data_IF_409197730780
#
_entry.id   IF_409197730780
#
_cell.length_a   1.000
_cell.length_b   1.000
_cell.length_c   1.000
_cell.angle_alpha   90.00
_cell.angle_beta   90.00
_cell.angle_gamma   90.00
#
_symmetry.space_group_name_H-M   'P 1'
#
loop_
_entity.id
_entity.type
_entity.pdbx_description
1 polymer ?
#
# COMPACT_ATOMS: atom_id res chain seq x y z
N UNK A 1 -24.83 -22.18 29.44
CA UNK A 1 -24.76 -22.16 27.97
C UNK A 1 -24.16 -20.49 27.85
N UNK A 2 -23.07 -20.00 27.30
CA UNK A 2 -22.90 -18.70 27.05
C UNK A 2 -23.38 -18.39 25.65
N UNK A 3 -24.13 -17.65 25.47
CA UNK A 3 -24.38 -17.32 23.81
C UNK A 3 -23.29 -16.30 23.68
N UNK A 4 -22.49 -16.42 22.13
CA UNK A 4 -21.24 -15.49 22.18
C UNK A 4 -22.18 -14.50 21.01
N UNK A 5 -21.91 -12.82 21.63
CA UNK A 5 -22.72 -11.73 21.03
C UNK A 5 -21.76 -11.81 19.92
N UNK A 6 -22.46 -11.92 18.55
CA UNK A 6 -21.52 -11.41 17.04
C UNK A 6 -21.98 -9.83 17.33
N UNK A 7 -20.62 -8.89 17.23
CA UNK A 7 -20.83 -7.82 17.53
C UNK A 7 -20.48 -7.42 16.02
N UNK A 8 -21.48 -7.22 15.26
CA UNK A 8 -20.88 -6.87 13.54
C UNK A 8 -20.71 -5.76 13.77
N UNK A 9 -19.57 -5.18 12.96
CA UNK A 9 -18.60 -4.09 12.49
C UNK A 9 -19.43 -2.80 11.56
N UNK A 10 -20.05 -2.13 12.28
CA UNK A 10 -20.31 -1.14 11.68
C UNK A 10 -19.90 0.14 11.88
N UNK A 11 -20.52 0.91 10.63
CA UNK A 11 -19.78 2.00 9.82
C UNK A 11 -20.59 3.10 11.02
N UNK A 12 -19.81 3.86 11.34
CA UNK A 12 -20.14 5.12 11.98
C UNK A 12 -21.54 5.75 11.59
N UNK A 13 -21.73 5.72 10.06
CA UNK A 13 -23.25 5.61 9.50
C UNK A 13 -24.29 5.42 10.31
N UNK A 14 -23.72 4.08 10.59
CA UNK A 14 -24.52 2.87 11.04
C UNK A 14 -25.31 1.73 10.36
N UNK A 15 -24.45 1.81 9.18
CA UNK A 15 -24.53 1.04 7.90
C UNK A 15 -23.42 -0.48 8.11
N UNK A 16 -24.24 -1.10 7.40
CA UNK A 16 -23.07 -2.94 7.75
C UNK A 16 -22.12 -2.35 6.56
N UNK A 17 -20.86 -3.28 6.98
CA UNK A 17 -19.37 -3.11 6.35
C UNK A 17 -20.12 -4.27 5.16
N UNK A 18 -20.47 -3.67 3.74
CA UNK A 18 -21.14 -4.74 2.61
C UNK A 18 -19.79 -5.23 2.23
N UNK A 19 -19.43 -7.10 2.44
CA UNK A 19 -18.28 -7.40 1.57
C UNK A 19 -18.69 -7.24 -0.01
N UNK A 20 -17.84 -6.75 -0.28
CA UNK A 20 -17.63 -6.13 -1.68
C UNK A 20 -16.59 -7.62 -2.12
N UNK A 21 -17.68 -8.06 -3.66
CA UNK A 21 -17.31 -9.12 -4.39
C UNK A 21 -15.74 -8.74 -5.33
N UNK A 22 -15.25 -9.45 -5.35
CA UNK A 22 -14.06 -9.17 -6.07
C UNK A 22 -14.58 -8.93 -7.62
N UNK A 23 -15.53 -9.14 -8.18
CA UNK A 23 -16.36 -8.72 -9.43
C UNK A 23 -16.49 -7.54 -9.69
N UNK A 24 -16.53 -7.10 -8.45
CA UNK A 24 -17.41 -5.52 -8.73
C UNK A 24 -16.46 -4.56 -8.72
N UNK A 25 -15.21 -4.91 -8.63
CA UNK A 25 -13.72 -3.71 -8.22
C UNK A 25 -13.55 -3.98 -10.35
N UNK A 26 -13.59 -4.93 -10.80
CA UNK A 26 -13.90 -4.56 -12.66
C UNK A 26 -14.87 -4.30 -13.21
N UNK A 27 -16.18 -4.18 -12.86
CA UNK A 27 -16.92 -3.50 -13.71
C UNK A 27 -16.96 -1.72 -12.95
N UNK A 28 -16.51 -1.14 -11.81
CA UNK A 28 -16.70 0.38 -11.38
C UNK A 28 -15.23 0.51 -11.95
N UNK A 29 -14.15 0.09 -11.99
CA UNK A 29 -13.23 0.43 -12.63
C UNK A 29 -13.03 0.74 -14.34
N UNK A 30 -14.42 0.07 -15.06
CA UNK A 30 -14.74 0.64 -16.42
C UNK A 30 -15.62 2.18 -16.10
N UNK A 31 -16.55 1.99 -15.52
CA UNK A 31 -17.24 2.96 -15.21
C UNK A 31 -16.81 4.06 -14.69
N UNK A 32 -16.16 4.50 -14.06
CA UNK A 32 -15.53 5.70 -13.45
C UNK A 32 -14.78 6.53 -14.54
N UNK A 33 -14.49 5.86 -15.94
CA UNK A 33 -13.49 6.35 -16.51
C UNK A 33 -14.63 7.10 -17.44
N UNK A 34 -16.13 6.95 -17.89
CA UNK A 34 -16.76 7.78 -18.35
C UNK A 34 -17.27 9.24 -17.67
N UNK A 35 -17.33 9.80 -16.38
CA UNK A 35 -18.02 10.58 -15.93
C UNK A 35 -17.08 12.20 -16.03
N UNK A 36 -15.88 11.73 -17.10
CA UNK A 36 -14.96 13.38 -17.10
C UNK A 36 -14.58 13.57 -18.63
N UNK A 37 -15.40 13.37 -19.44
CA UNK A 37 -15.36 13.78 -20.88
C UNK A 37 -17.04 14.07 -21.00
N UNK A 38 -16.67 15.64 -20.71
CA UNK A 38 -18.04 16.49 -21.09
C UNK A 38 -17.43 17.11 -22.65
N UNK A 39 -17.58 16.87 -23.93
CA UNK A 39 -17.60 17.48 -24.89
C UNK A 39 -18.46 18.92 -25.19
N UNK A 40 -17.79 19.71 -24.34
CA UNK A 40 -17.96 21.07 -24.64
C UNK A 40 -16.49 21.70 -25.35
N UNK A 41 -16.59 22.21 -26.90
CA UNK A 41 -17.33 22.94 -27.35
C UNK A 41 -17.07 24.30 -27.16
N UNK A 42 -15.63 24.47 -27.54
CA UNK A 42 -14.69 25.63 -27.74
C UNK A 42 -14.37 25.80 -29.22
N UNK A 43 -14.99 26.80 -29.69
CA UNK A 43 -14.63 27.13 -31.22
C UNK A 43 -13.35 27.64 -31.02
N UNK A 44 -12.75 27.18 -32.35
CA UNK A 44 -11.16 27.56 -32.95
C UNK A 44 -11.55 28.83 -32.97
N UNK A 45 -11.46 29.74 -32.52
CA UNK A 45 -11.46 31.23 -32.97
C UNK A 45 -9.98 31.62 -33.81
N UNK A 46 -9.53 31.14 -35.05
CA UNK A 46 -8.37 31.82 -35.14
C UNK A 46 -8.51 33.33 -35.50
N UNK A 47 -7.41 34.04 -34.96
CA UNK A 47 -6.91 35.34 -35.33
C UNK A 47 -6.52 36.07 -34.50
N UNK A 48 -5.10 36.34 -34.93
CA UNK A 48 -4.26 37.45 -34.40
C UNK A 48 -4.84 38.70 -33.89
N UNK A 49 -3.72 38.81 -32.68
CA UNK A 49 -3.91 40.27 -31.82
C UNK A 49 -3.50 40.33 -30.98
N UNK A 50 -2.51 40.28 -30.25
CA UNK A 50 -1.52 40.89 -29.16
C UNK A 50 -2.12 41.62 -28.39
N UNK A 51 -2.18 40.96 -27.11
CA UNK A 51 -2.67 41.61 -25.63
C UNK A 51 -1.99 40.93 -24.65
N UNK A 52 -1.17 41.56 -23.71
CA UNK A 52 -0.29 41.10 -22.97
C UNK A 52 -0.08 40.20 -21.75
N UNK A 53 -1.73 39.18 -21.95
CA UNK A 53 -2.06 37.99 -20.58
C UNK A 53 -1.43 36.45 -21.11
N UNK A 54 -0.53 36.90 -22.31
CA UNK A 54 -0.33 35.51 -22.78
C UNK A 54 1.19 34.78 -21.93
N UNK A 55 1.52 35.26 -21.42
CA UNK A 55 2.30 35.14 -20.19
C UNK A 55 1.72 34.37 -18.96
N UNK A 56 0.87 34.17 -18.57
CA UNK A 56 0.65 33.88 -17.44
C UNK A 56 -0.26 32.71 -17.87
N UNK A 57 -0.95 32.27 -18.96
CA UNK A 57 -1.66 30.87 -19.57
C UNK A 57 -0.29 30.18 -19.65
N UNK A 58 0.93 31.23 -20.26
CA UNK A 58 1.93 30.09 -20.82
C UNK A 58 2.97 29.80 -19.08
N UNK A 59 2.63 30.15 -18.03
CA UNK A 59 3.29 30.05 -16.89
C UNK A 59 2.25 28.88 -16.20
N UNK A 60 0.78 28.40 -16.57
CA UNK A 60 -0.01 27.62 -15.65
C UNK A 60 0.38 26.19 -16.54
N UNK A 61 0.30 26.46 -17.94
CA UNK A 61 1.22 25.39 -18.65
C UNK A 61 2.31 24.79 -18.41
N UNK A 62 3.17 25.61 -17.86
CA UNK A 62 4.72 25.18 -17.46
C UNK A 62 5.13 24.63 -15.94
N UNK A 63 3.61 24.83 -15.43
CA UNK A 63 3.03 24.36 -13.84
C UNK A 63 2.86 23.02 -13.70
N UNK A 64 1.75 23.03 -14.86
CA UNK A 64 0.97 21.67 -15.32
C UNK A 64 2.22 20.58 -15.26
N UNK A 65 3.07 21.18 -16.54
CA UNK A 65 3.97 20.21 -17.19
C UNK A 65 4.98 19.68 -15.73
N UNK A 66 5.18 20.68 -15.13
CA UNK A 66 6.08 20.17 -14.12
C UNK A 66 5.22 19.37 -12.60
N UNK A 67 4.24 19.34 -12.40
CA UNK A 67 3.71 18.83 -11.68
C UNK A 67 3.24 17.11 -12.56
N UNK A 68 3.00 17.21 -13.57
CA UNK A 68 3.05 16.30 -14.37
C UNK A 68 4.03 15.11 -13.94
N UNK A 69 5.54 15.85 -14.70
CA UNK A 69 6.93 15.17 -14.65
C UNK A 69 6.81 14.53 -12.96
N UNK A 70 6.87 15.71 -11.95
CA UNK A 70 6.40 15.20 -10.33
C UNK A 70 5.96 13.90 -10.28
N UNK A 71 4.72 14.00 -10.67
CA UNK A 71 3.92 12.97 -10.46
C UNK A 71 4.15 11.35 -11.41
N UNK A 72 4.61 11.44 -12.50
CA UNK A 72 5.23 10.68 -13.31
C UNK A 72 6.28 9.70 -12.35
N UNK A 73 7.61 10.77 -11.87
CA UNK A 73 8.32 10.28 -11.10
C UNK A 73 8.17 9.78 -9.49
N UNK A 74 7.21 10.36 -9.56
CA UNK A 74 6.86 9.43 -8.38
C UNK A 74 5.83 8.36 -8.21
N UNK A 75 5.36 8.05 -9.22
CA UNK A 75 4.49 7.02 -9.27
C UNK A 75 5.27 5.80 -10.37
N UNK A 76 6.82 6.78 -10.58
CA UNK A 76 7.71 5.18 -10.94
C UNK A 76 8.28 5.08 -9.46
N UNK A 77 8.99 5.88 -8.36
CA UNK A 77 9.47 5.35 -7.48
C UNK A 77 8.65 4.74 -6.91
N UNK A 78 7.90 5.00 -6.21
CA UNK A 78 6.49 4.45 -5.17
C UNK A 78 6.52 3.13 -5.64
N UNK A 79 6.62 2.66 -7.47
CA UNK A 79 6.24 1.57 -8.00
C UNK A 79 7.63 0.38 -7.84
N UNK A 80 8.85 1.20 -7.90
CA UNK A 80 10.00 0.50 -7.90
C UNK A 80 10.19 0.17 -6.56
N UNK A 81 9.95 0.96 -5.20
CA UNK A 81 9.95 0.55 -3.68
C UNK A 81 8.56 -0.77 -3.67
N UNK A 82 7.51 -0.76 -4.20
CA UNK A 82 6.72 -1.34 -3.59
C UNK A 82 7.43 -2.85 -4.39
N UNK A 83 7.85 -2.76 -5.48
CA UNK A 83 8.36 -3.91 -6.02
C UNK A 83 10.05 -4.75 -5.17
N UNK A 84 10.72 -3.75 -5.01
CA UNK A 84 12.00 -4.52 -4.33
C UNK A 84 11.47 -4.83 -2.80
N UNK A 85 10.29 -3.49 -1.82
CA UNK A 85 9.49 -4.46 -1.13
C UNK A 85 8.72 -6.04 -1.07
N UNK A 86 8.17 -6.51 -2.12
CA UNK A 86 7.45 -7.78 -2.67
C UNK A 86 8.64 -8.77 -2.45
N UNK A 87 9.82 -8.12 -3.46
CA UNK A 87 10.54 -8.93 -3.50
C UNK A 87 11.13 -9.81 -2.33
N UNK A 88 11.69 -8.88 -1.18
CA UNK A 88 12.28 -8.99 -0.18
C UNK A 88 11.47 -9.86 0.70
N UNK A 89 9.82 -9.72 0.94
CA UNK A 89 8.71 -10.19 1.32
C UNK A 89 8.77 -11.91 0.91
N UNK A 90 9.03 -12.39 -0.12
CA UNK A 90 9.30 -13.31 -0.63
C UNK A 90 10.29 -14.19 -0.39
N UNK A 91 11.52 -13.59 -0.27
CA UNK A 91 12.88 -13.91 -0.19
C UNK A 91 12.38 -13.95 1.70
N UNK A 92 12.27 -13.41 3.01
CA UNK A 92 12.11 -13.71 3.75
C UNK A 92 11.41 -15.10 4.37
N UNK A 93 10.15 -15.02 3.38
CA UNK A 93 8.86 -15.96 3.55
C UNK A 93 9.54 -17.29 3.39
N UNK A 94 10.31 -17.53 1.94
CA UNK A 94 11.30 -18.58 1.74
C UNK A 94 12.44 -19.03 2.26
N UNK A 95 12.56 -18.05 3.19
CA UNK A 95 14.06 -18.54 4.38
C UNK A 95 13.24 -19.16 5.97
N UNK A 96 12.26 -18.13 6.04
CA UNK A 96 11.17 -18.74 6.93
C UNK A 96 10.92 -20.40 6.84
N UNK A 97 10.03 -20.81 5.74
CA UNK A 97 9.55 -21.93 5.21
C UNK A 97 10.65 -23.03 5.57
N UNK A 98 11.91 -22.79 4.80
CA UNK A 98 13.50 -23.24 4.97
C UNK A 98 13.45 -23.83 6.33
N UNK A 99 13.65 -22.39 7.14
CA UNK A 99 13.80 -22.55 8.39
C UNK A 99 12.93 -23.32 9.27
N UNK A 100 11.79 -23.62 9.34
CA UNK A 100 10.83 -24.07 9.69
C UNK A 100 10.77 -25.36 9.72
N UNK A 101 11.35 -25.67 8.79
CA UNK A 101 11.83 -27.84 7.81
C UNK A 101 12.48 -28.26 8.48
N UNK A 102 13.80 -26.83 8.64
CA UNK A 102 14.54 -27.24 9.32
C UNK A 102 14.69 -27.53 10.90
N UNK A 103 14.00 -26.28 11.19
CA UNK A 103 13.86 -26.74 12.89
C UNK A 103 12.65 -27.94 13.18
N UNK A 104 11.90 -28.68 12.10
CA UNK A 104 10.80 -29.61 12.53
C UNK A 104 11.65 -30.51 12.65
N UNK A 105 12.89 -31.06 11.61
CA UNK A 105 13.41 -32.21 11.39
C UNK A 105 14.26 -31.76 12.98
N UNK A 106 14.80 -30.61 13.43
CA UNK A 106 15.86 -30.83 13.99
C UNK A 106 14.97 -31.47 15.83
N UNK A 107 14.00 -30.62 15.82
CA UNK A 107 13.35 -30.72 16.98
C UNK A 107 12.64 -32.30 17.32
N UNK A 108 12.75 -32.83 16.23
CA UNK A 108 12.16 -34.75 16.08
C UNK A 108 13.44 -35.55 16.17
N UNK A 109 14.59 -34.89 15.77
CA UNK A 109 15.78 -35.58 16.54
C UNK A 109 16.59 -35.50 17.60
N UNK A 110 16.63 -34.16 17.98
CA UNK A 110 17.18 -33.70 19.57
C UNK A 110 16.45 -34.28 20.46
N UNK A 111 17.31 -34.61 21.43
CA UNK A 111 16.43 -34.91 22.98
C UNK A 111 15.71 -33.77 23.63
N UNK A 112 14.71 -34.17 24.00
CA UNK A 112 13.62 -33.25 24.74
C UNK A 112 14.64 -32.16 26.02
N UNK A 113 15.55 -33.19 26.87
CA UNK A 113 16.53 -32.09 27.51
C UNK A 113 17.29 -31.05 26.96
N UNK A 114 17.58 -31.10 25.62
CA UNK A 114 18.63 -30.04 24.95
C UNK A 114 17.37 -29.15 24.20
N UNK A 115 16.55 -29.49 23.54
CA UNK A 115 15.67 -28.60 23.05
C UNK A 115 15.13 -27.77 24.81
N UNK A 116 14.96 -27.89 25.73
CA UNK A 116 14.84 -27.22 27.18
C UNK A 116 15.48 -26.65 27.11
N UNK A 117 16.93 -26.75 27.13
CA UNK A 117 18.39 -25.87 27.33
C UNK A 117 17.79 -24.36 26.05
N UNK A 118 17.55 -24.97 25.19
CA UNK A 118 18.19 -24.06 23.33
C UNK A 118 16.30 -23.35 23.76
N UNK A 119 14.98 -23.93 24.95
CA UNK A 119 14.06 -22.84 24.84
C UNK A 119 14.27 -21.65 26.15
N UNK A 120 15.46 -21.72 26.53
CA UNK A 120 15.97 -20.63 28.11
C UNK A 120 16.91 -19.92 27.49
N UNK A 121 17.49 -20.16 26.04
CA UNK A 121 18.32 -19.60 25.52
C UNK A 121 17.69 -18.48 24.49
N UNK A 122 16.43 -18.80 24.40
CA UNK A 122 16.12 -18.05 22.85
C UNK A 122 15.29 -16.32 23.58
N UNK A 123 15.35 -16.59 24.85
CA UNK A 123 14.73 -15.39 25.47
C UNK A 123 15.77 -14.23 24.81
N UNK A 124 15.38 -13.34 24.25
CA UNK A 124 16.28 -12.06 23.89
C UNK A 124 16.78 -11.31 24.61
N UNK A 125 18.31 -11.44 24.25
CA UNK A 125 18.78 -10.28 25.08
C UNK A 125 18.73 -9.04 24.16
N UNK A 126 17.89 -8.41 24.10
CA UNK A 126 17.70 -6.60 23.63
C UNK A 126 16.37 -6.22 23.48
N UNK A 127 16.47 -5.15 24.21
CA UNK A 127 15.99 -4.10 24.03
C UNK A 127 15.92 -3.06 25.61
N UNK A 128 17.16 -3.00 26.08
CA UNK A 128 17.93 -2.26 27.06
C UNK A 128 17.97 -1.25 25.96
N UNK A 129 17.49 -0.05 26.31
CA UNK A 129 18.18 1.41 25.83
C UNK A 129 17.06 2.88 25.88
N UNK A 130 17.16 3.03 27.75
CA UNK A 130 17.28 4.50 27.77
C UNK A 130 16.10 5.11 27.57
N UNK A 131 15.18 5.18 28.71
CA UNK A 131 15.20 6.70 29.40
C UNK A 131 15.41 7.91 28.54
N UNK A 132 14.25 8.80 29.15
CA UNK A 132 13.90 10.48 28.72
C UNK A 132 12.67 10.87 28.26
N UNK A 133 12.09 11.62 28.83
CA UNK A 133 11.78 12.24 30.58
C UNK A 133 10.77 12.81 30.26
N UNK A 134 10.39 13.33 31.45
CA UNK A 134 9.08 14.09 31.85
C UNK A 134 10.03 15.25 32.36
#
# INVERSE_FOLDING_TARGET
>A
MVGRVRRSSLRPDGNAYQTVKSSDYHLRSIQAKRRNSSPAGGTVVAASGTGANTPIIAIDGKIEQAMDLVKTHLMFAVREEVDILRAKIMELEATILQLEAENTILREHVPVEILNKLSLQMTPPNSTTTAAAV
#
